data_IF_708364121513
#
_entry.id   IF_708364121513
#
_cell.length_a   1.000
_cell.length_b   1.000
_cell.length_c   1.000
_cell.angle_alpha   90.00
_cell.angle_beta   90.00
_cell.angle_gamma   90.00
#
_symmetry.space_group_name_H-M   'P 1'
#
loop_
_entity.id
_entity.type
_entity.pdbx_description
1 polymer ?
#
# COMPACT_ATOMS: atom_id res chain seq x y z
N UNK A 1 13.91 18.65 2.97
CA UNK A 1 12.46 19.30 2.66
C UNK A 1 11.58 18.91 4.33
N UNK A 2 10.72 20.20 4.24
CA UNK A 2 10.82 20.65 5.95
C UNK A 2 8.74 20.78 5.34
N UNK A 3 7.98 19.95 5.67
CA UNK A 3 6.46 20.31 5.19
C UNK A 3 5.67 21.45 5.69
N UNK A 4 6.51 21.90 7.30
CA UNK A 4 6.26 22.52 8.30
C UNK A 4 6.34 24.16 7.84
N UNK A 5 7.90 24.49 7.10
CA UNK A 5 8.26 25.35 6.54
C UNK A 5 7.75 25.49 5.27
N UNK A 6 6.76 24.91 4.58
CA UNK A 6 6.41 24.50 3.12
C UNK A 6 4.96 25.29 3.13
N UNK A 7 4.37 25.16 4.52
CA UNK A 7 2.92 25.42 4.75
C UNK A 7 2.09 23.90 3.52
N UNK A 8 2.60 22.95 4.42
CA UNK A 8 2.00 21.41 3.63
C UNK A 8 2.26 21.46 1.87
N UNK A 9 3.31 21.86 1.44
CA UNK A 9 3.15 21.33 0.30
C UNK A 9 3.62 20.07 0.13
N UNK A 10 2.89 19.23 -0.88
CA UNK A 10 3.18 18.02 -1.53
C UNK A 10 4.76 17.98 -1.95
N UNK A 11 5.64 16.44 -1.58
CA UNK A 11 4.85 15.16 -1.52
C UNK A 11 5.04 14.96 -0.02
N UNK A 12 3.84 14.60 0.75
CA UNK A 12 3.87 14.44 2.54
C UNK A 12 4.58 13.00 3.22
N UNK A 13 5.28 12.19 1.98
CA UNK A 13 5.91 11.21 2.32
C UNK A 13 7.11 10.97 1.62
N UNK A 14 7.77 10.57 2.65
CA UNK A 14 9.43 10.45 2.71
C UNK A 14 10.37 9.15 2.07
N UNK A 15 9.19 8.11 1.72
CA UNK A 15 9.70 6.77 1.58
C UNK A 15 8.46 5.57 1.62
N UNK A 16 8.99 4.19 1.93
CA UNK A 16 8.09 3.45 1.51
C UNK A 16 8.59 2.07 2.59
N UNK A 17 8.28 1.24 3.35
CA UNK A 17 8.51 0.12 4.04
C UNK A 17 7.54 -0.89 3.57
N UNK A 18 8.08 -2.13 2.75
CA UNK A 18 7.87 -3.21 2.78
C UNK A 18 8.56 -4.72 3.10
N UNK A 19 7.92 -5.80 3.13
CA UNK A 19 8.91 -6.97 3.59
C UNK A 19 8.94 -7.94 2.19
N UNK A 20 10.19 -7.57 1.27
CA UNK A 20 10.33 -7.99 0.37
C UNK A 20 10.04 -9.89 -0.19
N UNK A 21 9.85 -10.18 0.88
CA UNK A 21 9.61 -11.97 1.29
C UNK A 21 7.72 -11.95 1.06
N UNK A 22 7.11 -11.00 1.33
CA UNK A 22 5.60 -11.23 1.40
C UNK A 22 5.41 -11.39 0.12
N UNK A 23 4.28 -12.69 -0.37
CA UNK A 23 3.61 -13.02 -1.01
C UNK A 23 3.66 -12.67 -2.23
N UNK A 24 2.40 -11.12 -1.58
CA UNK A 24 2.01 -10.24 -2.51
C UNK A 24 2.87 -10.03 -3.21
N UNK A 25 4.24 -9.76 -2.71
CA UNK A 25 5.78 -8.81 -3.85
C UNK A 25 6.84 -9.74 -4.37
N UNK A 26 6.30 -11.28 -4.49
CA UNK A 26 6.89 -12.22 -4.86
C UNK A 26 7.44 -11.76 -6.37
N UNK A 27 6.43 -11.40 -7.15
CA UNK A 27 7.03 -11.22 -8.82
C UNK A 27 6.91 -9.55 -9.00
N UNK A 28 7.59 -8.93 -7.94
CA UNK A 28 7.29 -7.51 -7.79
C UNK A 28 9.22 -6.94 -7.40
N UNK A 29 9.96 -6.97 -8.51
CA UNK A 29 11.16 -6.87 -7.96
C UNK A 29 11.40 -5.35 -7.15
N UNK A 30 11.47 -5.85 -5.79
CA UNK A 30 11.66 -4.81 -4.33
C UNK A 30 12.49 -5.16 -3.33
N UNK A 31 13.19 -3.96 -2.84
CA UNK A 31 13.53 -4.15 -1.60
C UNK A 31 13.07 -3.91 -0.43
N UNK A 32 13.35 -3.64 0.74
CA UNK A 32 12.79 -3.24 2.01
C UNK A 32 12.47 -1.95 1.99
N UNK A 33 13.16 -0.91 1.21
CA UNK A 33 13.46 0.41 0.84
C UNK A 33 12.75 1.12 -0.55
N UNK A 34 12.48 2.48 -0.58
CA UNK A 34 12.18 3.11 -1.97
C UNK A 34 13.48 2.64 -2.76
N UNK A 35 12.83 2.82 -3.95
CA UNK A 35 13.71 2.10 -5.48
C UNK A 35 12.60 3.14 -6.48
N UNK A 36 13.37 3.14 -7.47
CA UNK A 36 12.88 3.61 -8.78
C UNK A 36 11.80 3.13 -8.96
N UNK A 37 11.45 1.61 -8.95
CA UNK A 37 10.21 1.12 -9.65
C UNK A 37 8.88 1.66 -8.54
N UNK A 38 9.12 2.13 -7.43
CA UNK A 38 8.16 2.54 -6.80
C UNK A 38 7.49 3.87 -7.21
N UNK A 39 8.07 5.01 -8.16
CA UNK A 39 7.92 6.40 -8.10
C UNK A 39 6.71 6.17 -9.15
N UNK A 40 6.46 5.60 -10.23
CA UNK A 40 5.03 5.33 -10.44
C UNK A 40 4.02 4.80 -9.64
N UNK A 41 4.15 3.89 -9.02
CA UNK A 41 2.84 3.66 -7.95
C UNK A 41 2.76 4.61 -7.14
N UNK A 42 3.74 5.61 -6.48
CA UNK A 42 3.43 6.42 -5.27
C UNK A 42 2.61 8.10 -5.94
N UNK A 43 3.85 8.00 -7.07
CA UNK A 43 2.71 9.43 -7.94
C UNK A 43 1.71 9.08 -8.34
N UNK A 44 1.20 7.99 -8.75
CA UNK A 44 -0.37 8.10 -9.29
C UNK A 44 -1.21 6.78 -7.82
N UNK A 45 -0.71 7.02 -6.49
CA UNK A 45 -1.80 6.58 -5.50
C UNK A 45 -2.55 7.85 -4.45
N UNK A 46 -3.51 7.42 -3.91
CA UNK A 46 -3.90 8.08 -3.10
C UNK A 46 -3.45 6.98 -1.64
N UNK A 47 -2.68 7.68 -0.15
CA UNK A 47 -1.93 6.83 0.77
C UNK A 47 -3.52 6.78 1.83
N UNK A 48 -3.22 5.81 1.83
CA UNK A 48 -4.96 5.46 3.19
C UNK A 48 -4.22 5.28 4.76
N UNK A 49 -4.89 6.20 5.11
CA UNK A 49 -4.55 6.11 6.59
C UNK A 49 -5.39 5.16 7.20
N UNK A 50 -4.53 5.14 8.10
CA UNK A 50 -4.91 3.55 9.03
C UNK A 50 -4.82 3.76 10.39
N UNK A 51 -4.70 5.05 10.88
CA UNK A 51 -4.79 5.37 12.33
C UNK A 51 -5.40 4.72 13.33
N UNK A 52 -7.23 4.84 12.35
CA UNK A 52 -8.29 3.24 13.54
C UNK A 52 -7.86 1.90 13.18
N UNK A 53 -6.90 1.39 12.58
CA UNK A 53 -6.83 -0.13 12.38
C UNK A 53 -6.05 -0.37 13.43
N UNK A 54 -5.44 -1.64 14.21
CA UNK A 54 -5.26 -2.15 14.84
C UNK A 54 -3.63 -2.13 15.71
N UNK A 55 -3.44 -1.49 16.51
CA UNK A 55 -2.10 -0.82 16.71
C UNK A 55 -0.75 -1.70 16.17
N UNK A 56 -0.78 -3.08 16.33
CA UNK A 56 0.20 -3.98 15.82
C UNK A 56 -0.44 -4.38 14.61
N UNK A 57 -1.57 -3.80 13.51
CA UNK A 57 -1.35 -3.54 12.09
C UNK A 57 -1.02 -3.27 11.33
N UNK A 58 -0.26 -4.09 10.30
CA UNK A 58 0.89 -3.47 9.49
C UNK A 58 0.59 -3.87 7.53
N UNK A 59 0.08 -2.92 7.19
CA UNK A 59 0.33 -2.95 5.39
C UNK A 59 1.14 -3.73 4.99
N UNK A 60 0.97 -4.13 3.77
CA UNK A 60 2.01 -5.16 2.90
C UNK A 60 2.90 -3.97 2.34
N UNK A 61 2.15 -2.83 2.41
CA UNK A 61 3.49 -2.00 1.78
C UNK A 61 2.90 -0.53 2.68
N UNK A 62 3.88 0.00 3.46
CA UNK A 62 3.49 0.98 4.11
C UNK A 62 3.90 2.23 3.34
N UNK A 63 3.59 3.65 3.49
CA UNK A 63 4.25 4.46 2.99
C UNK A 63 4.37 5.46 4.10
N UNK A 64 5.55 6.00 4.58
CA UNK A 64 5.82 6.47 5.69
C UNK A 64 5.88 7.86 5.50
N UNK A 65 4.96 8.77 6.20
CA UNK A 65 4.69 9.95 6.37
C UNK A 65 5.48 10.91 6.99
N UNK A 66 5.32 12.03 6.63
CA UNK A 66 6.20 13.08 7.23
C UNK A 66 6.14 13.08 8.52
N UNK A 67 7.44 13.41 9.45
CA UNK A 67 7.55 13.53 11.23
C UNK A 67 6.73 14.02 11.51
N UNK A 68 5.92 15.30 11.08
CA UNK A 68 5.18 16.05 11.84
C UNK A 68 3.50 15.70 11.95
N UNK A 69 3.06 15.07 11.20
CA UNK A 69 1.64 13.92 11.07
C UNK A 69 2.07 12.45 11.93
N UNK A 70 3.36 11.95 11.09
CA UNK A 70 3.80 10.90 11.67
C UNK A 70 2.23 9.73 11.82
N UNK A 71 1.37 9.63 10.18
CA UNK A 71 0.64 9.01 10.31
C UNK A 71 0.42 7.87 10.32
N UNK A 72 0.10 6.92 10.63
CA UNK A 72 0.04 5.13 9.87
C UNK A 72 -0.48 5.09 8.35
N UNK A 73 0.04 5.31 7.29
CA UNK A 73 -0.09 5.16 6.17
C UNK A 73 0.40 3.44 5.54
N UNK A 74 -0.94 3.35 4.59
CA UNK A 74 -0.53 2.44 3.10
C UNK A 74 -0.82 2.57 2.01
N UNK A 75 -0.72 2.07 0.92
CA UNK A 75 -0.90 1.46 -0.18
C UNK A 75 -1.20 0.52 -0.74
N UNK A 76 -0.71 -0.69 0.05
CA UNK A 76 -1.79 -1.87 -0.26
C UNK A 76 -1.56 -2.76 1.22
N UNK A 77 -2.68 -3.61 1.05
CA UNK A 77 -3.12 -3.80 2.17
C UNK A 77 -3.36 -5.37 2.53
N UNK A 78 -3.96 -5.99 3.25
CA UNK A 78 -4.93 -7.30 2.97
C UNK A 78 -5.38 -7.78 4.41
N UNK A 79 -6.69 -8.57 4.37
CA UNK A 79 -7.48 -8.97 6.05
C UNK A 79 -8.43 -9.79 5.68
N UNK A 80 -8.84 -10.06 6.47
CA UNK A 80 -10.26 -10.83 6.84
C UNK A 80 -11.42 -10.17 6.81
N UNK A 81 -12.44 -10.18 6.25
CA UNK A 81 -13.10 -9.57 6.16
C UNK A 81 -14.56 -9.83 6.21
N UNK A 82 -15.35 -10.25 7.14
CA UNK A 82 -16.37 -11.45 7.41
C UNK A 82 -15.86 -12.53 7.40
N UNK A 83 -16.38 -13.29 6.20
CA UNK A 83 -15.58 -14.86 6.12
C UNK A 83 -15.15 -14.45 4.61
N UNK A 84 -14.63 -13.36 4.11
CA UNK A 84 -14.18 -13.33 3.19
C UNK A 84 -13.17 -12.88 3.24
N UNK A 85 -11.92 -12.70 2.24
CA UNK A 85 -10.08 -12.40 1.99
C UNK A 85 -10.33 -11.12 1.10
N UNK A 86 -9.73 -9.96 1.37
CA UNK A 86 -9.51 -8.56 0.91
C UNK A 86 -8.27 -8.45 0.77
N UNK A 87 -7.93 -7.79 -0.27
CA UNK A 87 -7.09 -7.04 -0.72
C UNK A 87 -7.16 -5.48 -1.05
N UNK A 88 -6.47 -4.64 -0.81
CA UNK A 88 -6.79 -3.11 -0.94
C UNK A 88 -6.12 -2.61 -1.27
N UNK A 89 -5.56 -1.99 -2.73
CA UNK A 89 -4.82 -1.39 -3.24
C UNK A 89 -5.49 -0.05 -3.50
N UNK A 90 -4.68 1.65 -2.92
CA UNK A 90 -4.84 2.45 -3.56
C UNK A 90 -4.14 3.09 -4.81
N UNK A 91 -3.29 2.57 -4.70
CA UNK A 91 -2.53 2.97 -6.71
C UNK A 91 -3.27 2.42 -7.66
N UNK A 92 -3.14 3.76 -8.56
CA UNK A 92 -3.50 3.25 -9.75
C UNK A 92 -3.14 2.26 -10.46
N UNK A 93 -3.38 1.46 -10.42
CA UNK A 93 -3.17 -0.21 -11.60
C UNK A 93 -4.39 -0.35 -12.51
N UNK A 94 -4.90 0.29 -13.13
CA UNK A 94 -5.59 0.52 -14.40
C UNK A 94 -5.42 1.37 -15.61
N UNK A 95 -5.06 2.40 -15.16
CA UNK A 95 -4.50 3.51 -16.66
C UNK A 95 -3.35 2.85 -17.16
N UNK A 96 -2.78 3.62 -18.56
CA UNK A 96 -2.23 3.26 -19.49
C UNK A 96 -0.75 2.32 -18.92
N UNK A 97 -1.36 0.53 -18.76
CA UNK A 97 0.11 -0.35 -18.00
C UNK A 97 0.95 -0.55 -19.35
N UNK A 98 0.46 -0.37 -20.30
CA UNK A 98 1.41 -0.49 -21.29
C UNK A 98 2.31 0.64 -21.36
N UNK A 99 2.43 1.61 -20.57
CA UNK A 99 3.25 2.73 -20.58
C UNK A 99 3.59 2.39 -18.83
N UNK A 100 3.12 2.21 -18.23
CA UNK A 100 3.60 1.97 -17.00
C UNK A 100 4.04 0.59 -16.40
N UNK A 101 5.55 0.53 -16.38
CA UNK A 101 5.74 -1.37 -16.34
C UNK A 101 5.90 -1.44 -15.19
N UNK A 102 5.75 -0.88 -13.93
CA UNK A 102 5.98 -0.99 -12.72
C UNK A 102 4.48 -1.53 -12.20
N UNK A 103 3.73 -0.13 -12.89
CA UNK A 103 2.46 -0.40 -12.34
C UNK A 103 1.53 -1.80 -12.59
N UNK A 104 2.08 -2.37 -13.82
CA UNK A 104 1.75 -3.19 -14.77
C UNK A 104 2.03 -4.91 -14.07
N UNK A 105 3.87 -4.94 -13.19
CA UNK A 105 4.13 -5.77 -12.76
C UNK A 105 3.74 -5.97 -11.46
N UNK A 106 3.42 -4.44 -10.77
CA UNK A 106 2.76 -5.22 -9.47
C UNK A 106 1.34 -5.46 -9.45
N UNK A 107 0.82 -5.46 -10.30
CA UNK A 107 -0.95 -5.75 -10.74
C UNK A 107 -0.67 -7.28 -10.89
N UNK A 108 0.50 -7.47 -11.73
CA UNK A 108 0.33 -8.82 -11.73
C UNK A 108 0.72 -9.61 -10.61
N UNK A 109 2.30 -9.28 -10.05
CA UNK A 109 2.28 -9.77 -8.69
C UNK A 109 1.08 -9.80 -7.61
N UNK A 110 -0.07 -9.25 -7.24
CA UNK A 110 -1.00 -8.61 -6.56
C UNK A 110 -1.53 -9.96 -7.29
N UNK A 111 -2.51 -10.37 -7.93
CA UNK A 111 -3.38 -10.97 -8.71
C UNK A 111 -2.72 -12.30 -8.79
N UNK A 112 -1.50 -12.95 -9.06
CA UNK A 112 -0.62 -14.05 -8.69
C UNK A 112 -0.92 -14.37 -7.62
N UNK A 113 -0.62 -13.49 -6.18
CA UNK A 113 -1.17 -13.74 -4.43
C UNK A 113 -2.22 -14.02 -4.59
N UNK A 114 -3.06 -13.31 -5.03
CA UNK A 114 -4.41 -13.57 -5.07
C UNK A 114 -5.32 -14.94 -5.13
N UNK A 115 -4.77 -15.55 -6.32
CA UNK A 115 -5.04 -16.28 -7.24
C UNK A 115 -4.24 -17.64 -6.51
N UNK A 116 -3.35 -17.41 -5.17
CA UNK A 116 -3.09 -18.92 -4.68
C UNK A 116 -3.32 -19.14 -3.33
N UNK A 117 -2.86 -20.18 -2.81
CA UNK A 117 -3.26 -20.87 -1.45
C UNK A 117 -2.44 -20.30 -0.63
N UNK A 118 -1.92 -19.60 -1.40
CA UNK A 118 -0.53 -18.56 -0.11
C UNK A 118 -1.87 -17.42 0.20
N UNK A 119 -2.52 -16.54 -0.34
CA UNK A 119 -3.28 -15.67 0.13
C UNK A 119 -4.35 -16.00 1.40
N UNK A 120 -3.17 -15.60 2.54
CA UNK A 120 -4.32 -16.23 3.62
C UNK A 120 -4.34 -15.60 4.81
N UNK A 121 -4.55 -13.87 4.59
CA UNK A 121 -4.51 -12.76 5.39
C UNK A 121 -4.98 -13.52 7.15
N UNK A 122 -4.20 -13.00 7.77
CA UNK A 122 -4.35 -13.69 9.47
C UNK A 122 -5.55 -12.73 9.88
N UNK A 123 -4.98 -11.23 9.99
CA UNK A 123 -5.98 -10.42 10.55
C UNK A 123 -7.38 -10.30 10.43
N UNK A 124 -8.16 -10.13 11.05
CA UNK A 124 -10.03 -9.98 10.94
C UNK A 124 -9.99 -8.27 10.90
N UNK A 125 -10.48 -7.71 10.04
CA UNK A 125 -10.74 -6.51 9.85
C UNK A 125 -12.05 -6.14 9.84
N UNK A 126 -12.62 -4.87 10.39
CA UNK A 126 -13.82 -4.69 10.60
C UNK A 126 -14.32 -4.03 9.09
N UNK A 127 -15.14 -4.46 8.79
CA UNK A 127 -15.95 -4.14 7.41
C UNK A 127 -16.14 -2.50 7.41
N UNK A 128 -16.28 -1.54 8.48
CA UNK A 128 -16.45 -0.06 8.99
C UNK A 128 -14.91 0.75 8.83
N UNK A 129 -13.69 0.14 8.65
CA UNK A 129 -12.79 0.68 8.90
C UNK A 129 -12.10 0.12 7.49
N UNK A 130 -12.66 -0.99 6.43
CA UNK A 130 -12.64 -0.38 5.05
C UNK A 130 -13.16 0.37 4.56
N UNK A 131 -14.60 0.63 4.97
CA UNK A 131 -15.50 2.03 4.57
C UNK A 131 -14.87 3.18 5.01
N UNK A 132 -14.60 3.38 5.66
CA UNK A 132 -13.31 4.59 6.25
C UNK A 132 -12.52 5.24 5.04
N UNK A 133 -11.90 4.34 4.33
CA UNK A 133 -10.90 4.83 3.42
C UNK A 133 -11.13 4.97 2.26
N UNK A 134 -12.81 5.33 1.51
CA UNK A 134 -12.81 5.68 0.60
C UNK A 134 -14.15 6.19 0.55
N UNK A 135 -14.35 7.17 1.71
CA UNK A 135 -15.36 8.03 1.68
C UNK A 135 -15.21 9.43 1.66
#
# INVERSE_FOLDING_TARGET
WNTAWTNKQPPHTIGILCDPKHPALAAFPTKKYSDYQWWDLVSHCNAMVLDDFPADYRPVVHLIDDWFTNRKLGILLEGKVGNGKLMVCSADLQTELDKRPAARQFRQSILQYMASDRFNPSVSLDPTLIKSLYK
#
